data_IF_467922179511
#
_entry.id   IF_467922179511
#
_cell.length_a   1.000
_cell.length_b   1.000
_cell.length_c   1.000
_cell.angle_alpha   90.00
_cell.angle_beta   90.00
_cell.angle_gamma   90.00
#
_symmetry.space_group_name_H-M   'P 1'
#
loop_
_entity.id
_entity.type
_entity.pdbx_description
1 polymer ?
#
# COMPACT_ATOMS: atom_id res chain seq x y z
N UNK A 1 -13.47 -9.57 -19.58
CA UNK A 1 -14.22 -11.14 -19.75
C UNK A 1 -15.82 -10.69 -20.08
N UNK A 2 -16.50 -10.50 -18.78
CA UNK A 2 -18.51 -10.49 -19.57
C UNK A 2 -18.17 -9.40 -20.28
N UNK A 3 -17.99 -8.33 -20.48
CA UNK A 3 -18.94 -7.79 -21.71
C UNK A 3 -17.51 -7.74 -22.94
N UNK A 4 -16.42 -8.79 -22.56
CA UNK A 4 -16.20 -9.37 -24.18
C UNK A 4 -16.60 -10.46 -24.63
N UNK A 5 -17.48 -11.44 -24.02
CA UNK A 5 -18.35 -12.44 -24.13
C UNK A 5 -19.49 -11.96 -24.48
N UNK A 6 -20.44 -10.91 -24.23
CA UNK A 6 -21.41 -10.59 -23.71
C UNK A 6 -22.12 -9.46 -24.55
N UNK A 7 -21.43 -8.50 -25.50
CA UNK A 7 -21.35 -7.37 -25.65
C UNK A 7 -22.65 -6.56 -25.72
N UNK A 8 -23.02 -7.36 -26.30
CA UNK A 8 -24.59 -6.79 -26.25
C UNK A 8 -25.69 -6.80 -25.04
N UNK A 9 -25.41 -7.28 -24.29
CA UNK A 9 -25.90 -7.79 -23.20
C UNK A 9 -25.46 -6.66 -21.54
N UNK A 10 -24.63 -6.04 -22.09
CA UNK A 10 -24.02 -4.48 -21.34
C UNK A 10 -25.02 -3.47 -21.54
N UNK A 11 -25.44 -2.90 -20.90
CA UNK A 11 -26.74 -1.67 -21.43
C UNK A 11 -25.93 -0.55 -20.73
N UNK A 12 -25.05 -0.51 -19.39
CA UNK A 12 -24.11 0.59 -18.89
C UNK A 12 -23.54 0.04 -18.08
N UNK A 13 -21.73 0.52 -18.20
CA UNK A 13 -20.98 -0.55 -17.17
C UNK A 13 -19.96 0.83 -16.53
N UNK A 14 -19.47 0.85 -15.37
CA UNK A 14 -18.94 1.41 -14.76
C UNK A 14 -17.41 0.54 -13.91
N UNK A 15 -16.92 0.90 -14.34
CA UNK A 15 -15.15 -0.10 -13.59
C UNK A 15 -14.32 1.06 -13.57
N UNK A 16 -14.18 0.99 -11.74
CA UNK A 16 -13.31 1.58 -10.78
C UNK A 16 -12.35 0.91 -10.31
N UNK A 17 -11.19 1.73 -10.28
CA UNK A 17 -9.79 0.55 -9.77
C UNK A 17 -9.44 -0.56 -10.93
N UNK A 18 -9.66 -0.01 -12.16
CA UNK A 18 -9.27 -1.01 -12.98
C UNK A 18 -7.83 -1.91 -13.11
N UNK A 19 -7.92 -3.09 -13.47
CA UNK A 19 -7.05 -3.72 -13.63
C UNK A 19 -6.71 -3.92 -15.54
N UNK A 20 -5.76 -3.71 -15.77
CA UNK A 20 -5.19 -3.70 -17.22
C UNK A 20 -5.31 -4.97 -17.52
N UNK A 21 -5.70 -5.38 -18.84
CA UNK A 21 -6.09 -7.18 -18.80
C UNK A 21 -5.25 -7.48 -19.89
N UNK A 22 -4.19 -7.13 -20.18
CA UNK A 22 -3.55 -7.01 -21.16
C UNK A 22 -2.64 -8.52 -20.62
N UNK A 23 -2.00 -9.38 -21.54
CA UNK A 23 -1.24 -10.48 -21.23
C UNK A 23 0.34 -10.06 -20.62
N UNK A 24 0.64 -8.88 -21.14
CA UNK A 24 1.87 -8.64 -21.32
C UNK A 24 1.86 -7.77 -19.49
N UNK A 25 0.67 -7.08 -18.97
CA UNK A 25 1.09 -6.38 -17.78
C UNK A 25 0.18 -7.13 -16.70
N UNK A 26 -1.07 -7.96 -17.26
CA UNK A 26 -1.33 -8.89 -16.00
C UNK A 26 -0.47 -10.06 -15.11
N UNK A 27 -0.77 -9.50 -13.81
CA UNK A 27 0.36 -10.78 -12.77
C UNK A 27 1.43 -9.34 -12.93
N UNK A 28 3.08 -10.19 -13.61
CA UNK A 28 3.90 -9.80 -12.60
C UNK A 28 4.61 -8.19 -13.06
N UNK A 29 4.21 -7.52 -14.29
CA UNK A 29 4.67 -6.13 -14.37
C UNK A 29 2.65 -5.57 -13.75
N UNK A 30 2.10 -5.94 -13.31
CA UNK A 30 1.10 -5.13 -12.68
C UNK A 30 1.44 -4.77 -11.24
N UNK A 31 2.07 -6.12 -10.53
CA UNK A 31 2.09 -6.43 -9.35
C UNK A 31 3.83 -5.06 -9.11
N UNK A 32 4.43 -5.15 -9.94
CA UNK A 32 5.92 -3.67 -10.23
C UNK A 32 5.51 -2.30 -9.99
N UNK A 33 4.04 -2.16 -11.23
CA UNK A 33 3.60 -0.80 -11.12
C UNK A 33 3.21 -0.68 -9.82
N UNK A 34 2.33 -1.60 -9.60
CA UNK A 34 1.73 -1.16 -8.11
C UNK A 34 2.72 -1.12 -7.05
N UNK A 35 3.44 -2.03 -6.79
CA UNK A 35 4.56 -1.40 -5.76
C UNK A 35 5.43 -0.09 -5.99
N UNK A 36 5.66 0.42 -7.08
CA UNK A 36 5.89 1.57 -7.36
C UNK A 36 4.80 3.30 -6.98
N UNK A 37 3.50 2.43 -7.31
CA UNK A 37 2.64 3.23 -6.76
C UNK A 37 2.52 3.61 -5.21
N UNK A 38 2.63 2.55 -4.19
CA UNK A 38 2.84 2.23 -2.85
C UNK A 38 3.52 2.74 -2.35
N UNK A 39 5.40 2.68 -2.76
CA UNK A 39 6.16 3.21 -2.54
C UNK A 39 5.81 5.55 -2.48
N UNK A 40 5.51 5.23 -3.43
CA UNK A 40 5.14 6.99 -3.43
C UNK A 40 4.26 7.43 -3.28
N UNK A 41 2.59 6.20 -2.66
CA UNK A 41 1.92 6.96 -1.54
C UNK A 41 2.19 6.59 -0.54
N UNK A 42 3.23 5.64 0.43
CA UNK A 42 3.77 5.51 1.47
C UNK A 42 4.83 7.20 1.78
N UNK A 43 5.49 7.19 1.19
CA UNK A 43 5.77 8.48 1.36
C UNK A 43 5.37 9.87 1.51
N UNK A 44 3.90 9.56 0.89
CA UNK A 44 3.14 11.22 0.96
C UNK A 44 2.72 10.75 2.06
N UNK A 45 2.12 9.89 2.85
CA UNK A 45 1.68 9.71 4.46
C UNK A 45 2.76 9.53 5.19
N UNK A 46 4.32 9.77 4.85
CA UNK A 46 5.07 9.61 6.08
C UNK A 46 5.41 11.54 5.97
N UNK A 47 5.15 12.30 4.69
CA UNK A 47 5.28 13.56 4.45
C UNK A 47 4.03 13.91 5.83
N UNK A 48 3.06 13.49 5.46
CA UNK A 48 1.58 14.10 5.77
C UNK A 48 1.88 13.73 7.33
N UNK A 49 1.99 12.74 7.62
CA UNK A 49 2.34 12.38 9.19
C UNK A 49 3.77 13.11 10.27
N UNK A 50 4.48 13.31 9.53
CA UNK A 50 5.81 14.51 9.80
C UNK A 50 5.08 15.63 10.17
N UNK A 51 4.13 16.06 9.70
CA UNK A 51 3.41 17.72 9.44
C UNK A 51 2.66 17.54 10.38
N UNK A 52 2.02 16.69 11.19
CA UNK A 52 1.19 16.07 12.27
C UNK A 52 1.91 15.61 13.41
N UNK A 53 3.41 15.93 13.32
CA UNK A 53 3.98 15.04 14.73
C UNK A 53 3.84 15.75 16.07
N UNK A 54 2.87 16.61 16.51
CA UNK A 54 2.39 17.15 17.78
C UNK A 54 1.11 16.53 17.98
N UNK A 55 0.34 15.75 16.81
CA UNK A 55 -0.68 14.49 17.27
C UNK A 55 -0.22 13.18 17.45
N UNK A 56 1.59 12.58 16.66
CA UNK A 56 1.66 11.35 16.11
C UNK A 56 2.56 10.89 16.70
N UNK A 57 3.51 12.21 17.14
CA UNK A 57 4.34 11.93 17.74
C UNK A 57 6.18 11.03 17.27
N UNK A 58 5.67 10.64 16.12
CA UNK A 58 6.89 9.93 15.33
C UNK A 58 7.63 10.70 14.34
N UNK A 59 8.27 11.83 14.87
CA UNK A 59 9.46 12.50 14.17
C UNK A 59 8.36 13.50 13.10
N UNK A 60 8.97 14.88 13.21
CA UNK A 60 9.05 15.96 12.43
C UNK A 60 9.46 16.08 11.33
N UNK A 61 9.65 14.97 10.44
CA UNK A 61 10.57 14.61 9.18
C UNK A 61 9.83 13.13 8.62
N UNK A 62 9.32 12.71 6.99
CA UNK A 62 9.43 11.57 6.85
C UNK A 62 10.72 10.81 7.07
N UNK A 63 11.70 10.56 6.98
CA UNK A 63 12.68 9.98 7.77
C UNK A 63 12.82 9.82 9.06
N UNK A 64 11.97 10.39 10.09
CA UNK A 64 12.00 10.11 11.22
C UNK A 64 10.92 9.22 11.46
N UNK A 65 9.76 9.46 10.80
CA UNK A 65 8.59 8.74 10.69
C UNK A 65 8.97 7.16 10.14
N UNK A 66 9.70 7.15 9.03
CA UNK A 66 10.23 5.77 8.67
C UNK A 66 11.21 5.15 9.17
N UNK A 67 11.80 5.82 10.65
CA UNK A 67 12.87 5.21 11.19
C UNK A 67 12.25 4.83 12.12
N UNK A 68 11.37 5.23 13.17
CA UNK A 68 9.90 5.13 13.94
C UNK A 68 9.23 3.94 13.11
N UNK A 69 8.78 3.68 12.43
CA UNK A 69 7.74 2.20 11.65
C UNK A 69 9.44 1.17 11.57
N UNK A 70 10.35 1.73 11.13
CA UNK A 70 11.17 0.02 10.86
C UNK A 70 11.90 -0.32 12.00
N UNK A 71 11.69 0.92 13.32
CA UNK A 71 12.01 0.66 14.96
C UNK A 71 11.01 -0.73 15.30
N UNK A 72 9.37 -0.07 15.02
CA UNK A 72 8.32 -0.50 15.35
C UNK A 72 8.38 -2.31 14.89
N UNK A 73 8.51 -2.00 13.61
CA UNK A 73 8.88 -3.88 12.55
C UNK A 73 10.11 -4.59 13.47
N UNK A 74 10.92 -3.89 13.49
CA UNK A 74 11.76 -4.40 14.35
C UNK A 74 11.41 -5.29 15.84
N UNK A 75 10.98 -4.01 16.67
CA UNK A 75 10.58 -4.84 18.21
C UNK A 75 9.34 -5.58 17.50
N UNK A 76 8.41 -5.79 16.85
CA UNK A 76 7.53 -7.28 16.87
C UNK A 76 8.28 -8.22 15.99
N UNK A 77 9.33 -7.93 15.55
CA UNK A 77 9.85 -9.78 14.82
C UNK A 77 10.55 -10.16 16.15
N UNK A 78 10.94 -9.67 17.15
CA UNK A 78 11.71 -9.85 18.15
C UNK A 78 10.82 -10.52 19.10
N UNK A 79 9.82 -10.21 20.06
CA UNK A 79 8.82 -10.15 20.71
C UNK A 79 7.26 -9.19 19.84
N UNK A 80 6.10 -10.53 19.30
CA UNK A 80 4.90 -9.95 18.86
C UNK A 80 4.60 -8.99 19.87
N UNK A 81 4.03 -8.05 19.04
CA UNK A 81 3.27 -7.04 20.30
C UNK A 81 1.89 -7.37 20.60
N UNK A 82 1.18 -7.75 21.90
CA UNK A 82 0.40 -8.52 22.24
C UNK A 82 0.48 -9.85 22.13
N UNK A 83 1.57 -10.50 21.54
CA UNK A 83 1.51 -11.59 21.50
C UNK A 83 1.22 -12.69 19.80
N UNK A 84 0.84 -11.37 19.14
CA UNK A 84 -0.24 -12.01 18.24
C UNK A 84 0.29 -10.85 16.83
N UNK A 85 0.73 -9.61 16.97
CA UNK A 85 1.08 -8.89 15.88
C UNK A 85 2.50 -8.95 16.02
N UNK A 86 3.25 -9.44 14.86
CA UNK A 86 4.19 -9.90 14.12
C UNK A 86 4.76 -8.87 12.72
N UNK A 87 5.71 -8.70 12.26
CA UNK A 87 6.77 -7.93 11.81
C UNK A 87 5.91 -8.39 10.42
N UNK A 88 4.94 -9.21 9.71
CA UNK A 88 4.30 -9.64 8.83
C UNK A 88 2.93 -8.84 8.90
N UNK A 89 2.28 -8.36 9.70
CA UNK A 89 0.96 -7.70 10.01
C UNK A 89 1.44 -6.07 9.71
N UNK A 90 2.83 -5.43 9.38
CA UNK A 90 3.55 -4.62 9.58
C UNK A 90 4.08 -4.80 8.70
N UNK A 91 3.28 -4.75 7.09
CA UNK A 91 4.01 -4.46 5.76
C UNK A 91 3.47 -3.16 5.40
N UNK A 92 4.25 -2.04 4.97
CA UNK A 92 4.42 -1.12 3.91
C UNK A 92 3.78 -1.38 2.39
#
# INVERSE_FOLDING_TARGET
VYGTLFPDHVRRMLVDSVVNPSRQNIWYQANLDQDLAFETRCGDWEKWVAKNDAAYHLGNTPEKVQAAWAKLRATAKKQPIGGVVGPAELTA
#
